data_IF_989828614673
#
_entry.id   IF_989828614673
#
_cell.length_a   1.000
_cell.length_b   1.000
_cell.length_c   1.000
_cell.angle_alpha   90.00
_cell.angle_beta   90.00
_cell.angle_gamma   90.00
#
_symmetry.space_group_name_H-M   'P 1'
#
loop_
_entity.id
_entity.type
_entity.pdbx_description
1 polymer ?
#
# COMPACT_ATOMS: atom_id res chain seq x y z
N UNK A 1 18.56 -11.82 4.62
CA UNK A 1 18.28 -10.20 4.42
C UNK A 1 16.95 -9.54 3.85
N UNK A 2 16.36 -10.66 3.02
CA UNK A 2 15.58 -9.85 1.88
C UNK A 2 13.85 -9.76 3.26
N UNK A 3 13.52 -11.00 4.22
CA UNK A 3 12.47 -10.46 5.01
C UNK A 3 12.57 -9.45 5.77
N UNK A 4 13.90 -8.57 6.49
CA UNK A 4 13.43 -7.67 7.45
C UNK A 4 13.17 -6.51 6.50
N UNK A 5 13.47 -6.42 5.50
CA UNK A 5 13.23 -5.44 4.49
C UNK A 5 11.75 -5.55 3.94
N UNK A 6 11.55 -6.18 3.60
CA UNK A 6 9.89 -6.51 3.46
C UNK A 6 9.20 -6.17 4.53
N UNK A 7 9.56 -6.77 5.86
CA UNK A 7 9.03 -6.31 6.90
C UNK A 7 8.59 -5.16 7.31
N UNK A 8 9.60 -4.13 7.09
CA UNK A 8 9.82 -2.77 7.36
C UNK A 8 8.92 -2.05 6.39
N UNK A 9 9.43 -2.26 5.32
CA UNK A 9 8.53 -1.79 4.29
C UNK A 9 6.72 -2.00 4.44
N UNK A 10 6.36 -3.03 4.68
CA UNK A 10 5.10 -3.67 5.29
C UNK A 10 4.84 -3.08 6.38
N UNK A 11 5.14 -2.35 7.08
CA UNK A 11 4.96 -1.71 8.45
C UNK A 11 4.69 -0.18 8.05
N UNK A 12 5.80 0.48 7.28
CA UNK A 12 5.64 1.90 7.16
C UNK A 12 4.27 2.31 6.00
N UNK A 13 3.94 1.38 5.26
CA UNK A 13 2.45 1.22 4.45
C UNK A 13 1.61 0.88 5.34
N UNK A 14 1.89 0.06 6.13
CA UNK A 14 0.05 -0.23 7.26
C UNK A 14 0.27 1.24 7.99
N UNK A 15 1.40 1.26 8.22
CA UNK A 15 0.82 2.97 9.01
C UNK A 15 0.17 4.06 8.60
N UNK A 16 0.85 4.07 7.28
CA UNK A 16 0.21 5.74 6.35
C UNK A 16 -1.08 5.17 5.48
N UNK A 17 -1.25 3.78 5.77
CA UNK A 17 -2.44 3.18 4.65
C UNK A 17 -3.66 2.89 5.72
N UNK A 18 -3.34 3.11 6.68
CA UNK A 18 -4.75 2.61 7.47
C UNK A 18 -4.51 1.14 7.72
N UNK A 19 -3.79 0.29 7.08
CA UNK A 19 -4.25 -1.20 6.90
C UNK A 19 -3.39 -2.16 7.78
N UNK A 20 -3.56 -3.39 8.17
CA UNK A 20 -2.78 -4.53 8.84
C UNK A 20 -1.50 -4.84 8.19
N UNK A 21 0.06 -4.64 8.49
CA UNK A 21 1.00 -5.43 8.62
C UNK A 21 0.47 -6.70 7.78
N UNK A 22 -0.08 -7.72 8.38
CA UNK A 22 -0.16 -9.05 7.77
C UNK A 22 -0.97 -8.61 5.54
N UNK A 23 -1.94 -7.50 5.97
CA UNK A 23 -2.77 -7.74 4.67
C UNK A 23 -1.54 -6.64 3.75
N UNK A 24 -0.36 -6.19 3.85
CA UNK A 24 0.51 -5.62 3.21
C UNK A 24 1.13 -6.59 2.75
N UNK A 25 1.71 -7.50 3.66
CA UNK A 25 2.58 -8.37 2.89
C UNK A 25 1.89 -9.69 2.72
N UNK A 26 0.62 -9.59 2.47
CA UNK A 26 -0.55 -11.06 0.99
C UNK A 26 -0.26 -10.08 -0.26
N UNK A 27 -0.61 -8.22 -0.01
CA UNK A 27 -0.88 -7.79 -0.96
C UNK A 27 0.97 -7.56 -1.82
N UNK A 28 1.83 -7.58 -1.15
CA UNK A 28 3.26 -7.93 -1.46
C UNK A 28 3.79 -9.17 -2.07
N UNK A 29 3.16 -10.20 -2.00
CA UNK A 29 3.01 -11.69 -1.87
C UNK A 29 3.06 -11.74 -3.94
N UNK A 30 2.59 -10.74 -4.67
CA UNK A 30 2.30 -10.58 -6.08
C UNK A 30 2.38 -9.33 -6.06
N UNK A 31 2.49 -8.89 -7.32
CA UNK A 31 2.60 -7.22 -8.06
C UNK A 31 1.22 -7.18 -7.95
N UNK A 32 0.59 -6.45 -7.12
CA UNK A 32 -0.85 -5.63 -6.69
C UNK A 32 -0.73 -4.64 -7.63
N UNK A 33 -1.51 -4.63 -8.82
CA UNK A 33 -1.66 -2.98 -9.23
C UNK A 33 -3.45 -2.39 -8.78
N UNK A 34 -2.85 -1.38 -9.00
CA UNK A 34 -4.17 -0.59 -8.54
C UNK A 34 -4.84 0.49 -9.44
N UNK A 35 -5.57 0.63 -9.35
CA UNK A 35 -6.65 1.75 -10.83
C UNK A 35 -6.50 3.27 -9.51
N UNK A 36 -6.54 4.70 -10.01
CA UNK A 36 -6.45 5.81 -9.49
C UNK A 36 -7.26 5.73 -8.07
N UNK A 37 -8.57 5.10 -8.13
CA UNK A 37 -9.82 5.14 -7.36
C UNK A 37 -9.60 3.72 -6.19
N UNK A 38 -8.77 2.75 -6.97
CA UNK A 38 -8.19 1.91 -5.84
C UNK A 38 -6.86 2.09 -5.09
N UNK A 39 -6.43 3.27 -5.62
CA UNK A 39 -5.37 3.82 -5.02
C UNK A 39 -5.37 4.81 -3.70
N UNK A 40 -6.83 5.49 -4.26
CA UNK A 40 -7.29 6.40 -3.10
C UNK A 40 -7.88 5.87 -1.64
N UNK A 41 -8.98 4.21 -1.96
CA UNK A 41 -9.83 3.68 -1.45
C UNK A 41 -8.39 2.86 -0.21
N UNK A 42 -7.44 2.22 -0.75
CA UNK A 42 -5.92 1.60 -0.38
C UNK A 42 -5.38 3.00 0.74
N UNK A 43 -5.90 4.23 0.23
CA UNK A 43 -5.06 5.42 1.22
C UNK A 43 -3.56 5.54 1.21
N UNK A 44 -2.91 4.78 -0.26
CA UNK A 44 -2.09 5.58 -0.79
C UNK A 44 -1.90 6.73 -1.41
N UNK A 45 -3.02 7.04 -1.52
CA UNK A 45 -2.95 8.78 -2.14
C UNK A 45 -4.21 9.01 -2.02
N UNK A 46 -4.00 10.52 -1.85
CA UNK A 46 -4.76 11.62 -0.84
C UNK A 46 -6.26 11.71 -1.89
N UNK A 47 -5.88 11.87 -2.93
CA UNK A 47 -7.00 11.89 -4.14
C UNK A 47 -6.98 11.58 -5.60
N UNK A 48 -7.94 12.05 -6.22
CA UNK A 48 -7.47 12.22 -7.97
C UNK A 48 -7.91 13.46 -8.48
N UNK A 49 -7.12 14.44 -8.84
CA UNK A 49 -7.37 15.77 -9.53
C UNK A 49 -7.49 15.15 -11.00
N UNK A 50 -9.12 15.62 -11.38
CA UNK A 50 -9.96 15.34 -12.46
C UNK A 50 -8.93 16.86 -13.68
N UNK A 51 -9.26 17.81 -13.23
CA UNK A 51 -8.77 19.02 -14.03
C UNK A 51 -7.73 20.09 -13.06
N UNK A 52 -6.88 20.49 -13.78
CA UNK A 52 -6.03 21.84 -13.59
C UNK A 52 -6.80 23.01 -13.96
#
# INVERSE_FOLDING_TARGET
>A
QMEKTKLLGAKILAENCGKSVEQILKDFDRDYWMDAQEAVEYGIVDGIIKNL
#
